data_IF_929131316765
#
_entry.id   IF_929131316765
#
_cell.length_a   1.000
_cell.length_b   1.000
_cell.length_c   1.000
_cell.angle_alpha   90.00
_cell.angle_beta   90.00
_cell.angle_gamma   90.00
#
_symmetry.space_group_name_H-M   'P 1'
#
loop_
_entity.id
_entity.type
_entity.pdbx_description
1 polymer ?
#
# COMPACT_ATOMS: atom_id res chain seq x y z
N UNK A 1 25.49 -15.95 46.67
CA UNK A 1 24.83 -16.64 45.23
C UNK A 1 23.94 -15.89 44.63
N UNK A 2 24.18 -14.71 44.08
CA UNK A 2 22.69 -14.17 43.19
C UNK A 2 23.01 -14.24 41.59
N UNK A 3 21.81 -14.77 41.49
CA UNK A 3 20.48 -15.32 40.56
C UNK A 3 21.02 -13.71 39.73
N UNK A 4 21.52 -13.86 38.85
CA UNK A 4 21.19 -12.84 37.47
C UNK A 4 20.07 -13.88 36.93
N UNK A 5 19.03 -12.36 37.16
CA UNK A 5 17.66 -12.36 36.11
C UNK A 5 18.50 -12.39 34.89
N UNK A 6 18.56 -13.45 34.10
CA UNK A 6 18.55 -13.05 32.21
C UNK A 6 17.39 -12.37 31.89
N UNK A 7 17.77 -11.06 31.53
CA UNK A 7 16.91 -10.40 30.88
C UNK A 7 16.80 -11.12 29.32
N UNK A 8 15.14 -11.75 29.40
CA UNK A 8 14.89 -11.94 28.08
C UNK A 8 14.75 -10.73 27.25
N UNK A 9 15.05 -10.83 26.01
CA UNK A 9 15.16 -9.83 25.21
C UNK A 9 13.88 -10.70 24.08
N UNK A 10 13.05 -9.70 24.24
CA UNK A 10 11.07 -10.41 23.28
C UNK A 10 11.92 -9.82 22.26
N UNK A 11 11.30 -10.38 21.06
CA UNK A 11 11.67 -9.66 19.89
C UNK A 11 10.07 -8.83 20.72
N UNK A 12 10.03 -7.04 20.32
CA UNK A 12 9.02 -6.17 20.02
C UNK A 12 7.70 -7.39 18.98
N UNK A 13 6.71 -6.90 19.93
CA UNK A 13 5.82 -7.68 19.50
C UNK A 13 5.31 -7.28 18.35
N UNK A 14 5.17 -7.54 16.93
CA UNK A 14 4.55 -7.44 15.91
C UNK A 14 3.96 -5.69 15.75
N UNK A 15 4.55 -5.02 15.16
CA UNK A 15 3.56 -3.82 15.48
C UNK A 15 2.51 -3.70 15.90
N UNK A 16 1.67 -3.04 16.68
CA UNK A 16 0.82 -2.67 16.86
C UNK A 16 -0.94 -2.79 15.72
N UNK A 17 -1.40 -3.91 15.32
CA UNK A 17 -2.59 -4.61 14.56
C UNK A 17 -3.07 -2.96 14.16
N UNK A 18 -2.58 -1.86 14.62
CA UNK A 18 -3.62 -0.73 14.20
C UNK A 18 -3.02 -0.21 12.82
N UNK A 19 -1.70 -0.48 12.26
CA UNK A 19 -0.57 0.47 11.74
C UNK A 19 -1.03 -0.03 10.16
N UNK A 20 -0.86 -1.63 10.29
CA UNK A 20 0.29 -2.52 9.20
C UNK A 20 -0.32 -3.46 8.27
N UNK A 21 -2.20 -3.19 8.47
CA UNK A 21 -2.97 -3.57 7.06
C UNK A 21 -2.80 -2.54 5.96
N UNK A 22 -1.48 -2.94 4.72
CA UNK A 22 -1.46 -2.47 3.94
C UNK A 22 -2.85 -1.90 2.98
N UNK A 23 -3.47 -1.03 2.94
CA UNK A 23 -4.23 -0.61 2.14
C UNK A 23 -3.82 -0.51 0.98
N UNK A 24 -4.81 -0.79 -0.26
CA UNK A 24 -4.27 -0.69 -1.68
C UNK A 24 -3.19 0.90 -1.44
N UNK A 25 -2.51 1.06 -2.27
CA UNK A 25 -1.74 2.30 -2.45
C UNK A 25 -2.29 3.79 -3.54
N UNK A 26 -2.91 4.06 -2.11
CA UNK A 26 -2.98 5.60 -2.43
C UNK A 26 -2.46 6.85 -3.17
N UNK A 27 -1.17 6.82 -2.98
CA UNK A 27 0.13 7.60 -3.90
C UNK A 27 0.67 6.84 -4.46
N UNK A 28 0.91 7.56 -5.84
CA UNK A 28 1.78 7.66 -6.87
C UNK A 28 2.96 8.70 -7.04
N UNK A 29 3.92 7.97 -7.25
CA UNK A 29 4.98 9.05 -7.64
C UNK A 29 4.95 9.50 -8.91
N UNK A 30 5.75 10.57 -9.22
CA UNK A 30 5.56 10.77 -11.06
C UNK A 30 6.12 10.13 -11.79
N UNK A 31 6.90 8.85 -11.42
CA UNK A 31 7.89 7.96 -12.44
C UNK A 31 6.55 6.84 -12.26
N UNK A 32 5.64 6.66 -11.49
CA UNK A 32 4.66 5.51 -11.43
C UNK A 32 3.89 5.77 -12.72
N UNK A 33 3.37 7.04 -11.97
CA UNK A 33 2.63 8.41 -13.63
C UNK A 33 2.70 7.68 -15.12
N UNK A 34 3.98 8.33 -15.11
CA UNK A 34 4.94 7.78 -16.68
C UNK A 34 4.85 6.27 -16.92
N UNK A 35 4.41 4.93 -16.04
CA UNK A 35 4.87 3.79 -16.03
C UNK A 35 3.23 3.36 -16.77
N UNK A 36 1.97 3.68 -15.72
CA UNK A 36 1.11 3.85 -16.05
C UNK A 36 -0.01 4.08 -17.17
N UNK A 37 0.32 5.10 -17.42
CA UNK A 37 -0.21 6.19 -18.06
C UNK A 37 0.53 6.38 -19.64
N UNK A 38 2.10 6.19 -19.46
CA UNK A 38 2.75 6.75 -20.90
C UNK A 38 3.04 7.92 -20.78
N UNK A 39 3.04 8.91 -19.88
CA UNK A 39 3.15 10.50 -19.87
C UNK A 39 4.51 10.42 -19.77
N UNK A 40 5.31 11.18 -20.01
CA UNK A 40 6.69 12.20 -20.03
C UNK A 40 6.63 12.89 -18.68
N UNK A 41 7.74 12.32 -17.70
CA UNK A 41 7.71 13.07 -16.37
C UNK A 41 7.73 14.56 -16.53
N UNK A 42 8.24 15.02 -17.41
CA UNK A 42 8.29 16.40 -18.06
C UNK A 42 6.63 16.63 -18.52
N UNK A 43 5.99 16.34 -18.82
CA UNK A 43 4.76 16.47 -18.90
C UNK A 43 4.08 16.72 -17.77
N UNK A 44 3.95 15.25 -17.14
CA UNK A 44 3.21 15.48 -15.93
C UNK A 44 3.80 16.66 -14.93
N UNK A 45 5.40 17.05 -14.59
CA UNK A 45 5.18 18.06 -13.47
C UNK A 45 5.04 19.18 -14.64
N UNK A 46 4.90 19.50 -15.62
CA UNK A 46 4.27 20.77 -16.45
C UNK A 46 3.03 21.09 -15.82
N UNK A 47 2.44 20.25 -15.52
CA UNK A 47 0.99 20.10 -16.14
C UNK A 47 0.26 20.01 -13.57
N UNK A 48 0.78 20.15 -13.31
CA UNK A 48 1.02 20.05 -12.17
C UNK A 48 1.41 21.60 -11.50
N UNK A 49 2.84 21.77 -12.36
CA UNK A 49 2.75 23.27 -11.97
C UNK A 49 2.28 24.06 -12.29
N UNK A 50 1.79 24.04 -13.59
CA UNK A 50 0.42 24.36 -14.39
C UNK A 50 -1.40 24.31 -13.72
N UNK A 51 -0.86 23.96 -12.56
CA UNK A 51 -2.18 23.60 -11.92
C UNK A 51 -3.14 22.86 -12.52
N UNK A 52 -3.12 22.18 -13.59
CA UNK A 52 -3.66 21.07 -14.51
C UNK A 52 -3.99 19.88 -13.88
N UNK A 53 -3.27 19.28 -13.05
CA UNK A 53 -3.47 18.37 -12.04
C UNK A 53 -2.85 18.41 -10.47
N UNK A 54 -3.82 17.92 -9.58
CA UNK A 54 -3.23 18.26 -8.35
C UNK A 54 -2.66 16.97 -8.01
N UNK A 55 -1.22 17.86 -7.51
CA UNK A 55 0.45 16.99 -7.16
C UNK A 55 0.40 17.11 -5.62
N UNK A 56 0.69 16.48 -4.69
CA UNK A 56 1.06 17.04 -3.28
C UNK A 56 2.71 16.90 -3.49
N UNK A 57 3.29 18.48 -3.28
CA UNK A 57 4.74 18.07 -3.13
C UNK A 57 5.47 17.15 -1.89
N UNK A 58 6.64 16.28 -2.18
CA UNK A 58 7.46 15.42 -1.26
C UNK A 58 8.61 16.49 -0.90
N UNK A 59 8.14 16.77 0.06
CA UNK A 59 9.88 17.75 1.01
C UNK A 59 9.62 18.63 -0.16
N UNK A 60 11.42 19.03 -0.09
CA UNK A 60 12.09 20.28 -0.43
C UNK A 60 12.83 19.98 -2.21
N UNK A 61 11.80 18.26 -2.08
CA UNK A 61 13.03 17.76 -3.39
C UNK A 61 12.21 18.16 -4.97
N UNK A 62 10.89 19.01 -5.14
CA UNK A 62 10.91 19.49 -6.41
C UNK A 62 10.07 18.38 -7.19
N UNK A 63 9.50 17.11 -6.19
CA UNK A 63 8.79 15.75 -6.64
C UNK A 63 7.13 16.13 -5.74
N UNK A 64 6.84 15.34 -6.78
CA UNK A 64 4.96 15.44 -6.61
C UNK A 64 4.61 13.93 -6.60
N UNK A 65 4.01 13.57 -4.73
CA UNK A 65 2.91 12.53 -5.17
C UNK A 65 1.54 12.78 -5.64
N UNK A 66 0.78 11.88 -6.33
CA UNK A 66 -0.42 11.82 -7.19
C UNK A 66 -1.35 11.07 -6.24
N UNK A 67 -2.65 11.36 -5.59
CA UNK A 67 -3.75 10.77 -5.12
C UNK A 67 -4.41 10.06 -6.08
N UNK A 68 -5.59 9.79 -5.99
CA UNK A 68 -6.80 8.62 -6.53
C UNK A 68 -6.97 9.91 -7.13
N UNK A 69 -7.68 10.76 -7.23
CA UNK A 69 -8.12 11.82 -7.90
C UNK A 69 -7.66 12.81 -8.84
N UNK A 70 -6.20 12.34 -8.79
CA UNK A 70 -5.39 12.97 -10.02
C UNK A 70 -5.58 11.63 -10.96
N UNK A 71 -5.40 10.64 -10.38
CA UNK A 71 -5.20 9.11 -10.99
C UNK A 71 -5.87 9.33 -12.14
N UNK A 72 -7.52 9.97 -12.21
CA UNK A 72 -8.89 9.69 -13.16
C UNK A 72 -8.75 10.98 -13.77
N UNK A 73 -7.74 11.58 -13.56
CA UNK A 73 -7.40 13.00 -14.59
C UNK A 73 -7.08 11.80 -15.53
N UNK A 74 -5.66 11.44 -15.06
CA UNK A 74 -4.73 10.59 -15.58
C UNK A 74 -5.32 9.26 -16.60
N UNK A 75 -6.17 8.73 -16.44
CA UNK A 75 -6.95 7.91 -16.94
C UNK A 75 -7.67 8.50 -18.43
N UNK A 76 -8.66 9.42 -18.12
CA UNK A 76 -8.70 10.54 -19.05
C UNK A 76 -8.40 11.14 -19.95
N UNK A 77 -7.26 11.41 -19.67
CA UNK A 77 -5.94 11.16 -20.83
C UNK A 77 -5.44 10.72 -21.34
N UNK A 78 -5.73 9.37 -20.94
CA UNK A 78 -5.27 8.11 -21.35
C UNK A 78 -6.60 7.86 -22.60
N UNK A 79 -7.51 8.06 -22.18
CA UNK A 79 -8.75 7.88 -23.22
C UNK A 79 -8.77 8.52 -24.02
N UNK A 80 -8.40 9.94 -23.96
CA UNK A 80 -8.12 11.50 -24.84
C UNK A 80 -7.20 10.58 -26.20
N UNK A 81 -6.17 10.36 -25.48
CA UNK A 81 -5.00 9.97 -26.53
C UNK A 81 -5.45 8.39 -27.22
N UNK A 82 -6.16 7.57 -26.57
CA UNK A 82 -6.82 6.45 -27.88
C UNK A 82 -7.63 6.54 -28.83
N UNK A 83 -8.34 8.45 -28.19
CA UNK A 83 -9.54 8.22 -29.36
C UNK A 83 -8.46 9.53 -30.07
N UNK A 84 -7.49 9.45 -30.38
CA UNK A 84 -6.15 10.24 -31.13
C UNK A 84 -6.21 11.89 -31.19
N UNK A 85 -6.44 12.61 -29.62
CA UNK A 85 -5.83 13.53 -29.73
C UNK A 85 -4.43 13.72 -29.13
N UNK A 86 -4.14 14.73 -29.59
CA UNK A 86 -2.67 15.40 -29.23
C UNK A 86 -2.66 15.94 -27.84
N UNK A 87 -1.07 15.66 -27.00
CA UNK A 87 -0.92 16.38 -26.02
C UNK A 87 -1.23 17.62 -25.73
N UNK A 88 -1.54 18.84 -27.00
CA UNK A 88 -1.75 20.21 -26.70
C UNK A 88 -3.07 20.47 -26.78
N UNK A 89 -4.28 18.96 -27.62
CA UNK A 89 -6.05 19.31 -27.43
C UNK A 89 -5.85 18.72 -26.01
N UNK A 90 -5.50 17.87 -25.54
CA UNK A 90 -5.62 17.27 -24.70
C UNK A 90 -5.71 18.45 -23.18
N UNK A 91 -4.55 19.21 -23.09
CA UNK A 91 -4.20 20.29 -22.24
C UNK A 91 -5.12 21.89 -22.56
N UNK A 92 -5.31 21.40 -23.55
CA UNK A 92 -6.72 22.85 -24.12
C UNK A 92 -7.66 22.25 -23.19
N UNK A 93 -8.18 21.16 -23.54
CA UNK A 93 -9.67 20.55 -22.92
C UNK A 93 -9.83 20.40 -21.87
N UNK A 94 -8.79 19.80 -20.66
CA UNK A 94 -8.32 19.90 -19.23
C UNK A 94 -8.49 21.75 -18.57
N UNK A 95 -7.69 22.35 -19.85
CA UNK A 95 -8.01 23.87 -18.60
C UNK A 95 -9.24 24.28 -19.22
N UNK A 96 -9.68 24.34 -20.30
CA UNK A 96 -10.99 24.56 -20.63
C UNK A 96 -12.24 24.23 -19.54
N UNK A 97 -12.06 22.63 -19.20
CA UNK A 97 -12.75 22.12 -18.40
C UNK A 97 -12.60 22.74 -17.04
N UNK A 98 -11.71 22.99 -16.06
CA UNK A 98 -11.24 23.68 -15.07
C UNK A 98 -11.86 24.84 -15.27
N UNK A 99 -12.13 25.64 -16.24
CA UNK A 99 -12.38 26.97 -16.23
C UNK A 99 -14.34 27.06 -15.88
N UNK A 100 -14.43 25.43 -16.08
CA UNK A 100 -16.13 25.65 -16.22
C UNK A 100 -16.09 24.51 -14.56
N UNK A 101 -15.06 24.51 -13.71
CA UNK A 101 -15.13 23.72 -12.44
C UNK A 101 -14.91 24.63 -11.30
N UNK A 102 -14.59 25.90 -11.65
CA UNK A 102 -14.07 27.07 -10.67
C UNK A 102 -15.76 27.36 -9.58
N UNK A 103 -15.99 27.25 -8.69
CA UNK A 103 -17.03 27.12 -7.84
C UNK A 103 -16.96 28.32 -7.30
N UNK A 104 -17.76 29.29 -7.87
CA UNK A 104 -19.13 29.85 -7.33
C UNK A 104 -19.52 29.42 -6.78
N UNK A 105 -19.67 29.15 -5.51
CA UNK A 105 -21.12 28.39 -4.46
C UNK A 105 -21.65 27.11 -4.77
N UNK A 106 -21.26 26.21 -5.96
CA UNK A 106 -21.99 25.02 -5.77
C UNK A 106 -21.46 23.81 -5.66
N UNK A 107 -21.99 22.49 -4.99
CA UNK A 107 -21.05 21.13 -4.67
C UNK A 107 -21.95 20.93 -6.46
N UNK A 108 -20.38 21.20 -7.12
CA UNK A 108 -20.60 19.98 -8.43
C UNK A 108 -20.58 18.49 -7.99
N UNK A 109 -21.43 17.52 -8.54
CA UNK A 109 -21.09 16.40 -7.89
C UNK A 109 -19.99 15.69 -8.65
N UNK A 110 -18.78 15.34 -8.23
CA UNK A 110 -17.80 14.83 -8.51
C UNK A 110 -17.93 13.36 -9.04
N UNK A 111 -19.39 13.25 -8.79
CA UNK A 111 -20.00 11.54 -8.11
C UNK A 111 -20.38 10.47 -9.85
N UNK A 112 -20.17 11.84 -11.06
CA UNK A 112 -20.50 11.21 -12.01
C UNK A 112 -18.89 10.36 -12.73
N UNK A 113 -17.83 10.90 -11.99
CA UNK A 113 -16.41 10.90 -13.43
C UNK A 113 -15.60 9.89 -12.40
N UNK A 114 -16.00 9.35 -11.22
CA UNK A 114 -15.16 8.49 -10.44
C UNK A 114 -15.57 7.00 -10.27
N UNK A 115 -15.14 5.67 -10.91
CA UNK A 115 -15.39 4.54 -11.07
C UNK A 115 -16.35 3.95 -9.45
N UNK A 116 -16.75 2.91 -9.23
CA UNK A 116 -17.57 2.50 -7.95
C UNK A 116 -16.43 2.61 -7.18
N UNK A 117 -14.88 1.49 -7.32
CA UNK A 117 -13.67 1.30 -7.16
C UNK A 117 -12.96 2.58 -6.32
N UNK A 118 -13.30 3.93 -6.87
CA UNK A 118 -12.61 5.35 -7.31
C UNK A 118 -13.56 5.88 -6.12
N UNK A 119 -14.71 5.59 -5.72
CA UNK A 119 -15.67 6.34 -4.94
C UNK A 119 -15.76 5.70 -3.65
N UNK A 120 -15.48 4.46 -3.81
CA UNK A 120 -15.29 3.11 -2.63
C UNK A 120 -13.98 3.84 -1.92
N UNK A 121 -12.52 4.25 -2.70
CA UNK A 121 -11.73 4.50 -1.98
C UNK A 121 -11.75 5.82 -1.27
N UNK A 122 -12.15 6.62 -1.81
CA UNK A 122 -12.66 8.24 -1.68
C UNK A 122 -13.14 8.22 -0.24
N UNK A 123 -14.43 7.35 -0.14
CA UNK A 123 -15.68 7.39 1.27
C UNK A 123 -14.45 6.67 2.15
N UNK A 124 -13.43 5.64 1.84
CA UNK A 124 -12.86 4.51 3.38
C UNK A 124 -11.43 5.67 3.45
N UNK A 125 -11.32 6.68 2.27
CA UNK A 125 -10.33 7.40 3.36
C UNK A 125 -11.35 8.72 4.28
N UNK A 126 -12.07 9.06 4.35
CA UNK A 126 -13.08 10.10 5.18
C UNK A 126 -13.61 9.21 6.30
N UNK A 127 -13.76 7.45 5.85
CA UNK A 127 -13.84 6.45 7.61
C UNK A 127 -15.52 6.37 7.13
N UNK A 128 -16.09 6.76 5.86
CA UNK A 128 -17.44 6.49 5.30
C UNK A 128 -17.75 5.19 5.10
N UNK A 129 -18.69 4.76 5.87
CA UNK A 129 -19.46 3.17 5.83
C UNK A 129 -19.67 2.74 4.65
N UNK A 130 -20.33 3.75 4.06
CA UNK A 130 -20.66 3.61 2.74
C UNK A 130 -19.93 3.24 1.60
N UNK A 131 -18.66 3.00 1.96
CA UNK A 131 -17.54 2.21 0.85
C UNK A 131 -17.81 1.38 0.96
N UNK A 132 -18.36 0.43 1.89
CA UNK A 132 -18.50 -0.88 1.78
C UNK A 132 -19.39 -1.58 0.28
N UNK A 133 -20.63 -0.75 0.04
CA UNK A 133 -21.60 -0.91 -0.89
C UNK A 133 -20.74 -0.43 -2.38
N UNK A 134 -19.93 0.55 -2.82
CA UNK A 134 -19.19 0.93 -3.16
C UNK A 134 -18.50 -0.09 -4.04
N UNK A 135 -17.52 -0.33 -2.82
CA UNK A 135 -16.67 -1.50 -3.13
C UNK A 135 -17.48 -2.82 -3.72
N UNK A 136 -18.45 -3.16 -3.05
CA UNK A 136 -19.52 -4.44 -3.37
C UNK A 136 -19.59 -4.29 -5.20
N UNK A 137 -20.53 -3.23 -5.53
CA UNK A 137 -20.60 -2.88 -6.55
C UNK A 137 -19.47 -2.31 -7.78
N UNK A 138 -18.41 -2.09 -7.38
CA UNK A 138 -16.97 -2.31 -8.04
C UNK A 138 -16.74 -3.72 -8.49
N UNK A 139 -16.42 -4.66 -7.75
CA UNK A 139 -16.57 -6.46 -7.71
C UNK A 139 -17.85 -6.22 -8.79
N UNK A 140 -19.04 -6.52 -8.62
CA UNK A 140 -20.01 -6.60 -9.33
C UNK A 140 -19.85 -6.38 -11.06
N UNK A 141 -19.07 -4.67 -11.00
CA UNK A 141 -18.92 -4.73 -12.26
C UNK A 141 -17.69 -4.97 -13.05
N UNK A 142 -16.86 -5.46 -12.21
CA UNK A 142 -15.55 -6.27 -12.60
C UNK A 142 -14.34 -5.24 -12.51
N UNK A 143 -14.62 -3.84 -11.60
CA UNK A 143 -13.78 -2.68 -11.47
C UNK A 143 -12.73 -3.03 -10.41
N UNK A 144 -11.68 -3.32 -10.98
CA UNK A 144 -10.21 -3.67 -9.34
C UNK A 144 -10.87 -4.11 -8.52
N UNK A 145 -11.52 -5.79 -8.97
CA UNK A 145 -11.93 -6.86 -8.05
C UNK A 145 -11.19 -6.69 -7.30
N UNK A 146 -9.59 -7.22 -7.54
CA UNK A 146 -8.56 -7.83 -6.31
C UNK A 146 -8.43 -6.76 -5.16
N UNK A 147 -8.17 -5.27 -5.61
CA UNK A 147 -8.07 -4.44 -4.93
C UNK A 147 -9.46 -3.89 -3.96
N UNK A 148 -10.93 -4.01 -4.72
CA UNK A 148 -11.81 -3.98 -4.10
C UNK A 148 -11.91 -5.04 -3.23
N UNK A 149 -11.34 -6.29 -3.22
CA UNK A 149 -11.52 -7.90 -2.11
C UNK A 149 -10.51 -7.13 -1.34
N UNK A 150 -9.25 -6.47 -1.03
CA UNK A 150 -8.72 -6.61 -0.28
C UNK A 150 -9.29 -5.31 0.77
N UNK A 151 -9.24 -4.43 0.16
CA UNK A 151 -9.67 -2.89 0.86
C UNK A 151 -10.89 -3.62 1.82
N UNK A 152 -11.67 -4.59 1.45
CA UNK A 152 -13.14 -5.28 2.00
C UNK A 152 -12.50 -5.57 3.05
N UNK A 153 -11.28 -6.47 2.82
CA UNK A 153 -10.84 -7.14 4.31
C UNK A 153 -9.55 -6.60 4.96
N UNK A 154 -9.37 -5.43 4.56
CA UNK A 154 -8.96 -4.06 5.86
C UNK A 154 -10.32 -3.54 6.55
N UNK A 155 -11.62 -3.46 5.66
CA UNK A 155 -12.64 -2.69 6.58
C UNK A 155 -13.44 -3.59 7.92
N UNK A 156 -13.39 -5.12 7.47
CA UNK A 156 -13.50 -6.18 8.47
C UNK A 156 -12.43 -6.46 9.16
N UNK A 157 -11.57 -6.21 9.36
CA UNK A 157 -10.41 -6.16 10.72
C UNK A 157 -10.68 -4.53 11.26
N UNK A 158 -11.05 -3.64 10.83
CA UNK A 158 -11.13 -2.42 11.32
C UNK A 158 -12.18 -2.98 12.34
N UNK A 159 -13.60 -3.62 11.86
CA UNK A 159 -14.04 -4.31 12.81
C UNK A 159 -14.31 -5.58 13.50
N UNK A 160 -13.36 -5.91 13.76
CA UNK A 160 -13.16 -6.80 14.29
C UNK A 160 -13.29 -8.21 13.90
N UNK A 161 -13.62 -8.34 12.38
CA UNK A 161 -14.01 -9.68 11.73
C UNK A 161 -13.14 -10.01 11.48
N UNK A 162 -12.27 -11.13 11.71
CA UNK A 162 -11.03 -11.44 11.15
C UNK A 162 -11.59 -12.69 10.38
N UNK A 163 -12.14 -13.27 10.48
CA UNK A 163 -13.44 -14.53 9.30
C UNK A 163 -13.34 -13.73 7.98
N UNK A 164 -14.05 -12.61 7.84
CA UNK A 164 -14.52 -11.80 7.39
C UNK A 164 -13.44 -11.04 6.26
N UNK A 165 -12.34 -10.60 6.57
CA UNK A 165 -10.96 -10.62 6.88
C UNK A 165 -10.48 -11.41 5.61
N UNK A 166 -10.08 -12.46 6.64
CA UNK A 166 -9.08 -13.83 5.71
C UNK A 166 -10.39 -14.25 4.17
N UNK A 167 -11.73 -14.37 4.29
CA UNK A 167 -12.34 -14.32 3.15
C UNK A 167 -11.69 -13.36 2.20
N UNK A 168 -12.06 -12.13 2.14
CA UNK A 168 -12.36 -11.25 1.70
C UNK A 168 -10.35 -11.09 1.11
N UNK A 169 -8.87 -11.29 1.57
CA UNK A 169 -7.97 -11.58 1.35
C UNK A 169 -7.94 -12.81 0.22
N UNK A 170 -8.54 -14.08 0.92
CA UNK A 170 -8.24 -14.58 -0.21
C UNK A 170 -9.11 -14.81 -1.63
N UNK A 171 -10.18 -13.87 -1.80
CA UNK A 171 -11.15 -13.73 -2.91
C UNK A 171 -9.91 -12.35 -3.52
N UNK A 172 -9.37 -12.00 -2.79
CA UNK A 172 -8.62 -10.43 -3.81
C UNK A 172 -7.30 -11.63 -4.20
N UNK A 173 -6.98 -12.21 -3.59
CA UNK A 173 -5.57 -13.61 -4.43
C UNK A 173 -6.38 -14.48 -5.58
N UNK A 174 -7.27 -15.06 -5.30
CA UNK A 174 -8.17 -15.53 -6.06
C UNK A 174 -8.04 -14.78 -7.49
N UNK A 175 -8.41 -13.17 -7.63
CA UNK A 175 -8.58 -12.47 -8.43
C UNK A 175 -7.19 -12.23 -9.22
N UNK A 176 -6.55 -11.65 -7.94
CA UNK A 176 -4.81 -11.55 -8.84
C UNK A 176 -3.88 -11.88 -7.73
N UNK A 177 -3.65 -13.18 -8.25
CA UNK A 177 -2.54 -14.18 -7.49
C UNK A 177 -1.17 -13.18 -7.19
N UNK A 178 -1.11 -12.29 -7.35
CA UNK A 178 0.40 -11.41 -7.62
C UNK A 178 0.00 -9.92 -6.38
N UNK A 179 -1.17 -9.83 -6.11
CA UNK A 179 -1.80 -9.30 -5.07
C UNK A 179 -1.06 -9.16 -3.77
N UNK A 180 0.28 -7.95 -3.83
CA UNK A 180 0.99 -8.00 -2.93
C UNK A 180 0.20 -8.03 -1.35
N UNK A 181 -0.34 -6.91 -1.84
CA UNK A 181 -1.00 -6.03 -0.23
C UNK A 181 -1.96 -7.63 0.42
N UNK A 182 -2.46 -7.72 -0.73
CA UNK A 182 -3.24 -9.16 0.41
C UNK A 182 -2.77 -10.31 0.44
N UNK A 183 -1.53 -10.89 -0.06
CA UNK A 183 -0.23 -11.69 0.55
C UNK A 183 0.40 -11.21 1.73
N UNK A 184 0.74 -9.75 1.74
CA UNK A 184 0.92 -9.10 3.31
C UNK A 184 0.25 -9.02 4.09
N UNK A 185 -1.28 -8.61 3.70
CA UNK A 185 -2.30 -8.80 4.78
C UNK A 185 -2.38 -10.17 5.49
N UNK A 186 -2.47 -11.06 4.56
CA UNK A 186 -2.93 -12.44 4.64
C UNK A 186 -1.59 -13.09 5.95
N UNK A 187 -0.06 -12.45 5.81
CA UNK A 187 0.68 -12.91 6.21
C UNK A 187 0.69 -12.28 7.72
N UNK A 188 0.26 -11.39 8.26
CA UNK A 188 -0.16 -10.31 9.14
C UNK A 188 -1.61 -11.57 10.21
N UNK A 189 -2.62 -11.81 9.26
CA UNK A 189 -3.24 -12.64 9.88
C UNK A 189 -2.47 -14.05 10.50
N UNK A 190 -2.28 -14.62 9.47
CA UNK A 190 -1.63 -15.65 9.93
C UNK A 190 -0.78 -15.69 10.90
N UNK A 191 0.32 -14.88 10.87
CA UNK A 191 1.04 -14.38 12.25
C UNK A 191 0.48 -14.29 13.47
N UNK A 192 -0.77 -13.59 13.60
CA UNK A 192 -1.77 -13.49 14.87
C UNK A 192 -2.26 -14.54 15.37
N UNK A 193 -2.29 -15.38 14.24
CA UNK A 193 -2.87 -16.54 14.44
C UNK A 193 -2.01 -17.97 15.36
N UNK A 194 -0.83 -17.31 14.99
CA UNK A 194 0.48 -18.19 15.17
C UNK A 194 0.72 -19.16 14.34
N UNK A 195 0.01 -19.24 13.19
CA UNK A 195 0.19 -19.77 12.17
C UNK A 195 1.30 -19.64 11.01
N UNK A 196 2.87 -19.63 11.76
CA UNK A 196 4.03 -19.18 11.31
C UNK A 196 4.66 -19.89 10.24
N UNK A 197 3.86 -20.76 9.59
CA UNK A 197 4.23 -21.62 8.30
C UNK A 197 3.71 -20.81 7.43
N UNK A 198 2.20 -20.57 7.64
CA UNK A 198 1.61 -20.15 6.55
C UNK A 198 1.73 -18.28 6.29
N UNK A 199 1.94 -17.97 6.97
CA UNK A 199 2.91 -16.38 7.28
C UNK A 199 3.99 -16.51 6.67
N UNK A 200 4.77 -17.01 6.69
CA UNK A 200 6.19 -17.37 6.16
C UNK A 200 5.67 -16.85 4.50
N UNK A 201 5.02 -17.81 4.26
CA UNK A 201 4.69 -18.08 2.78
C UNK A 201 4.08 -17.11 2.08
N UNK A 202 3.52 -16.62 2.39
CA UNK A 202 2.21 -15.32 1.90
C UNK A 202 3.75 -13.92 2.19
N UNK A 203 4.43 -13.83 3.22
CA UNK A 203 5.19 -12.78 3.18
C UNK A 203 6.59 -12.73 2.21
N UNK A 204 6.77 -14.30 2.21
CA UNK A 204 7.97 -14.72 0.70
C UNK A 204 7.53 -14.64 -0.63
N UNK A 205 6.18 -15.11 -0.87
CA UNK A 205 5.34 -14.25 -1.92
C UNK A 205 5.39 -12.67 -2.23
N UNK A 206 5.33 -11.95 -1.43
CA UNK A 206 4.79 -10.48 -0.82
C UNK A 206 6.17 -10.10 -1.64
N UNK A 207 7.32 -10.29 -0.80
CA UNK A 207 8.66 -10.05 -1.16
C UNK A 207 9.17 -10.44 -2.64
N UNK A 208 8.80 -11.48 -2.88
CA UNK A 208 9.34 -12.09 -4.61
C UNK A 208 8.56 -11.16 -5.50
N UNK A 209 7.49 -10.63 -4.92
CA UNK A 209 6.65 -9.48 -6.13
C UNK A 209 6.90 -8.25 -6.06
N UNK A 210 6.99 -7.59 -5.13
CA UNK A 210 7.61 -6.56 -4.75
C UNK A 210 9.11 -6.61 -3.36
N UNK A 211 10.34 -6.61 -3.93
CA UNK A 211 11.38 -6.41 -3.49
C UNK A 211 11.54 -5.20 -2.66
N UNK A 212 11.37 -4.22 -3.05
CA UNK A 212 11.66 -2.88 -2.31
C UNK A 212 10.35 -3.13 -1.20
N UNK A 213 9.37 -3.75 -1.10
CA UNK A 213 8.59 -3.62 0.42
C UNK A 213 9.08 -4.04 1.64
N UNK A 214 10.10 -3.01 2.20
CA UNK A 214 10.46 -2.81 3.05
C UNK A 214 10.08 -3.86 4.31
N UNK A 215 8.97 -3.51 5.49
CA UNK A 215 8.04 -3.60 6.31
C UNK A 215 7.89 -5.59 6.10
N UNK A 216 7.92 -6.07 4.77
CA UNK A 216 7.85 -7.44 4.32
C UNK A 216 8.96 -8.20 5.56
N UNK A 217 10.18 -7.75 5.24
CA UNK A 217 11.59 -8.20 5.23
C UNK A 217 11.51 -8.14 6.91
N UNK A 218 10.87 -7.28 7.40
CA UNK A 218 10.77 -7.41 8.68
C UNK A 218 10.17 -8.19 9.47
N UNK A 219 8.98 -8.07 9.25
CA UNK A 219 7.51 -9.47 9.50
C UNK A 219 8.84 -10.72 8.94
N UNK A 220 9.07 -10.77 8.03
CA UNK A 220 9.63 -12.20 7.66
C UNK A 220 10.77 -12.41 8.96
N UNK A 221 11.69 -11.62 9.31
CA UNK A 221 12.57 -11.69 9.96
C UNK A 221 11.59 -12.08 11.34
N UNK A 222 11.07 -11.82 11.89
CA UNK A 222 9.44 -12.11 13.28
C UNK A 222 9.36 -13.72 13.13
N UNK A 223 9.16 -13.90 11.38
CA UNK A 223 8.22 -15.24 11.41
C UNK A 223 9.54 -16.53 11.25
N UNK A 224 10.56 -16.27 10.61
CA UNK A 224 11.56 -17.06 11.09
C UNK A 224 12.30 -17.18 12.36
N UNK A 225 12.52 -16.18 12.68
CA UNK A 225 12.88 -16.26 14.26
C UNK A 225 11.85 -17.28 15.09
N UNK A 226 10.35 -17.20 14.84
CA UNK A 226 9.71 -18.16 15.63
C UNK A 226 9.58 -19.19 14.61
N UNK A 227 9.98 -19.35 13.67
CA UNK A 227 10.32 -20.89 13.10
C UNK A 227 11.56 -21.46 13.77
N UNK A 228 12.61 -20.98 14.35
CA UNK A 228 13.83 -21.10 14.93
C UNK A 228 15.06 -21.03 13.79
N UNK A 229 14.49 -20.14 12.43
CA UNK A 229 15.33 -20.05 11.00
C UNK A 229 16.30 -18.89 11.44
N UNK A 230 17.15 -18.41 12.28
CA UNK A 230 18.24 -17.52 12.81
C UNK A 230 18.70 -17.22 11.70
N UNK A 231 19.36 -18.09 10.62
CA UNK A 231 19.94 -17.36 9.53
C UNK A 231 18.88 -16.33 8.26
N UNK A 232 17.79 -17.55 8.19
CA UNK A 232 16.43 -16.81 7.20
C UNK A 232 16.26 -15.03 7.98
N UNK A 233 15.97 -15.07 9.62
CA UNK A 233 15.59 -14.24 10.13
C UNK A 233 17.20 -13.01 9.94
N UNK A 234 18.39 -13.53 10.03
CA UNK A 234 19.33 -12.67 9.80
C UNK A 234 19.29 -11.89 8.47
N UNK A 235 19.31 -12.33 7.70
CA UNK A 235 19.37 -12.25 6.05
C UNK A 235 17.44 -11.00 5.86
N UNK A 236 16.75 -11.35 6.33
CA UNK A 236 15.58 -10.64 6.04
C UNK A 236 15.87 -9.02 6.86
N UNK A 237 16.03 -9.36 8.30
CA UNK A 237 16.94 -7.69 8.91
C UNK A 237 17.58 -6.86 8.12
N UNK A 238 18.74 -7.87 7.52
CA UNK A 238 19.85 -6.64 6.41
C UNK A 238 19.62 -6.14 5.35
N UNK A 239 18.16 -7.10 4.94
CA UNK A 239 17.45 -6.22 3.89
C UNK A 239 16.52 -5.27 3.93
N UNK A 240 15.67 -5.70 5.51
CA UNK A 240 14.99 -4.13 5.55
C UNK A 240 15.88 -3.55 5.92
N UNK A 241 17.07 -3.62 6.56
CA UNK A 241 17.92 -2.23 7.30
C UNK A 241 18.50 -1.16 5.86
N UNK A 242 18.62 -2.19 4.80
CA UNK A 242 18.92 -2.03 3.62
C UNK A 242 18.19 -0.78 2.97
N UNK A 243 17.06 -1.43 2.93
CA UNK A 243 15.83 -0.47 2.33
C UNK A 243 15.65 0.68 3.11
N UNK A 244 15.85 0.97 4.44
CA UNK A 244 14.84 1.57 5.68
C UNK A 244 16.37 2.10 6.05
N UNK A 245 17.21 2.89 5.41
CA UNK A 245 18.62 3.04 6.30
C UNK A 245 18.52 4.45 7.47
N UNK A 246 17.04 5.00 7.46
CA UNK A 246 17.19 6.15 8.12
C UNK A 246 15.77 5.59 9.28
N UNK A 247 15.30 4.25 9.09
CA UNK A 247 14.26 4.20 10.38
C UNK A 247 14.61 4.08 11.73
N UNK A 248 13.64 4.96 12.51
CA UNK A 248 13.85 4.69 14.40
C UNK A 248 13.94 3.48 15.08
N UNK A 249 13.39 2.55 14.23
CA UNK A 249 13.98 1.34 15.10
C UNK A 249 15.32 0.55 14.13
N UNK A 250 15.95 1.07 13.34
CA UNK A 250 17.21 0.73 12.93
C UNK A 250 18.27 0.03 14.52
N UNK A 251 18.36 1.23 15.11
CA UNK A 251 19.13 0.93 16.30
C UNK A 251 18.59 -0.76 16.73
N UNK A 252 17.32 -0.57 17.21
CA UNK A 252 16.63 -2.46 17.59
C UNK A 252 17.04 -3.38 16.69
N UNK A 253 17.27 -2.68 15.17
CA UNK A 253 17.50 -4.02 14.53
C UNK A 253 19.07 -4.53 14.65
N UNK A 254 19.99 -3.61 14.87
CA UNK A 254 21.37 -3.85 14.62
C UNK A 254 21.91 -4.64 16.51
N UNK A 255 21.16 -3.99 17.44
CA UNK A 255 20.64 -4.95 18.50
C UNK A 255 20.48 -6.46 18.50
N UNK A 256 19.29 -6.78 17.51
CA UNK A 256 19.09 -7.79 17.48
C UNK A 256 19.98 -8.64 16.09
N UNK A 257 20.57 -8.27 15.31
CA UNK A 257 21.33 -8.71 14.56
C UNK A 257 22.82 -8.87 15.10
N UNK A 258 23.32 -8.48 15.96
CA UNK A 258 24.87 -8.46 16.93
C UNK A 258 24.51 -9.88 17.86
N UNK A 259 22.73 -10.10 18.67
CA UNK A 259 22.75 -10.74 19.49
C UNK A 259 22.65 -12.04 18.82
N UNK A 260 22.29 -12.27 17.49
CA UNK A 260 22.22 -13.37 16.51
C UNK A 260 23.37 -14.07 15.97
N UNK A 261 24.56 -13.14 15.88
CA UNK A 261 25.98 -13.16 15.86
C UNK A 261 26.61 -14.01 16.73
N UNK A 262 26.36 -13.30 17.99
CA UNK A 262 27.09 -14.31 19.64
C UNK A 262 26.14 -14.91 20.05
N UNK A 263 25.95 -16.11 18.85
CA UNK A 263 25.05 -17.47 19.25
C UNK A 263 24.51 -17.67 20.75
N UNK A 264 23.77 -16.68 21.18
CA UNK A 264 22.96 -16.30 22.12
C UNK A 264 21.53 -16.53 21.45
N UNK A 265 20.75 -17.61 21.38
CA UNK A 265 19.47 -17.71 20.71
C UNK A 265 18.08 -17.09 21.38
N UNK A 266 18.61 -17.23 22.74
CA UNK A 266 17.72 -16.57 23.68
C UNK A 266 17.68 -14.93 24.00
N UNK A 267 16.83 -14.30 23.24
CA UNK A 267 15.87 -13.08 22.65
C UNK A 267 14.95 -13.06 23.53
#
# INVERSE_FOLDING_TARGET
>A
MTEKIRKVLSFPSPVPAKADYQRVKSNYSVREIKQLFGLSERTVRRWTEAGIIYGTPVGDTGDFTYDFQALTLFRRVREMRSQGLTIKQIEAELQGQMSLFRPEGGQVQVSRLLTPFEEALLLHEQGDATSVEFYQQAISEGDNVAEAFCNLGIIELDRGDTIGALENFTQSLKNDPRHVEAHYNLANLYYDAGDFPLARLHYEAASQIEPNFSLVYYNLALVYHRLNNFDGARQALHKYKDLEPGDEEIELVDQLLKAMETGRPNL
#
